data_IF_827959269665
#
_entry.id   IF_827959269665
#
_cell.length_a   1.000
_cell.length_b   1.000
_cell.length_c   1.000
_cell.angle_alpha   90.00
_cell.angle_beta   90.00
_cell.angle_gamma   90.00
#
_symmetry.space_group_name_H-M   'P 1'
#
loop_
_entity.id
_entity.type
_entity.pdbx_description
1 polymer ?
#
# COMPACT_ATOMS: atom_id res chain seq x y z
N UNK A 1 71.53 4.07 39.12
CA UNK A 1 70.85 3.74 37.33
C UNK A 1 70.26 2.61 36.74
N UNK A 2 70.61 1.20 37.45
CA UNK A 2 70.00 0.15 37.63
C UNK A 2 68.80 -0.31 38.12
N UNK A 3 69.00 0.57 39.57
CA UNK A 3 67.73 0.49 40.06
C UNK A 3 66.45 1.51 39.79
N UNK A 4 66.73 2.45 38.89
CA UNK A 4 65.98 3.24 38.31
C UNK A 4 65.19 2.64 37.01
N UNK A 5 66.04 1.80 36.22
CA UNK A 5 65.96 0.93 34.93
C UNK A 5 64.62 -0.19 35.43
N UNK A 6 64.96 -0.78 36.78
CA UNK A 6 64.16 -1.94 37.54
C UNK A 6 62.98 -1.43 37.58
N UNK A 7 62.84 -0.63 38.33
CA UNK A 7 61.85 0.04 38.72
C UNK A 7 60.83 0.50 37.89
N UNK A 8 61.23 1.33 37.00
CA UNK A 8 60.41 1.59 35.54
C UNK A 8 59.45 0.80 34.71
N UNK A 9 60.87 -0.73 34.93
CA UNK A 9 60.00 -1.97 33.74
C UNK A 9 58.76 -2.54 34.69
N UNK A 10 59.09 -2.53 35.89
CA UNK A 10 58.06 -2.97 36.74
C UNK A 10 57.00 -1.92 36.77
N UNK A 11 56.95 -1.01 36.74
CA UNK A 11 55.64 -0.01 36.22
C UNK A 11 55.16 -0.07 35.35
N UNK A 12 55.81 -0.70 34.35
CA UNK A 12 55.11 -0.58 32.21
C UNK A 12 54.66 -2.21 32.61
N UNK A 13 55.45 -2.84 33.39
CA UNK A 13 54.83 -4.51 33.57
C UNK A 13 53.47 -4.56 34.19
N UNK A 14 53.08 -3.46 35.26
CA UNK A 14 52.06 -3.33 35.90
C UNK A 14 50.78 -2.51 35.26
N UNK A 15 51.21 -1.62 34.48
CA UNK A 15 50.59 -0.86 33.53
C UNK A 15 49.17 -1.89 32.47
N UNK A 16 50.97 -2.66 31.60
CA UNK A 16 50.52 -3.66 30.98
C UNK A 16 49.62 -4.42 31.59
N UNK A 17 49.83 -5.37 32.90
CA UNK A 17 49.11 -6.21 33.36
C UNK A 17 47.55 -5.48 33.84
N UNK A 18 47.47 -4.33 33.92
CA UNK A 18 46.07 -3.65 34.25
C UNK A 18 45.33 -3.33 33.10
N UNK A 19 46.55 -3.12 31.81
CA UNK A 19 45.42 -2.80 30.23
C UNK A 19 44.47 -4.09 30.44
N UNK A 20 45.66 -5.26 30.32
CA UNK A 20 45.19 -6.43 29.72
C UNK A 20 44.06 -6.85 30.72
N UNK A 21 44.04 -6.40 31.67
CA UNK A 21 42.88 -7.11 33.03
C UNK A 21 41.70 -5.98 32.26
N UNK A 22 41.64 -4.79 32.13
CA UNK A 22 40.60 -4.27 31.95
C UNK A 22 40.13 -4.65 30.67
N UNK A 23 40.96 -5.16 29.50
CA UNK A 23 40.26 -5.20 27.79
C UNK A 23 39.51 -7.03 28.28
N UNK A 24 40.11 -7.96 29.37
CA UNK A 24 39.39 -8.87 29.56
C UNK A 24 37.81 -8.94 30.38
N UNK A 25 37.83 -7.86 31.00
CA UNK A 25 36.83 -7.92 31.86
C UNK A 25 35.59 -6.80 30.86
N UNK A 26 36.28 -5.78 29.86
CA UNK A 26 35.19 -5.83 28.96
C UNK A 26 34.55 -6.79 27.98
N UNK A 27 35.63 -7.77 27.59
CA UNK A 27 35.24 -8.74 26.33
C UNK A 27 34.29 -9.70 26.93
N UNK A 28 34.64 -10.10 28.14
CA UNK A 28 33.38 -10.98 29.04
C UNK A 28 31.84 -9.82 29.54
N UNK A 29 32.07 -8.24 29.64
CA UNK A 29 30.83 -7.96 29.23
C UNK A 29 30.26 -7.67 28.71
N UNK A 30 30.85 -7.74 27.44
CA UNK A 30 30.18 -7.64 25.36
C UNK A 30 29.70 -9.40 25.54
N UNK A 31 30.32 -10.05 26.20
CA UNK A 31 29.92 -11.59 25.78
C UNK A 31 28.55 -11.96 26.36
N UNK A 32 28.28 -11.16 28.28
CA UNK A 32 27.25 -11.38 28.73
C UNK A 32 26.30 -10.38 27.68
N UNK A 33 26.54 -9.33 27.40
CA UNK A 33 25.32 -8.24 26.75
C UNK A 33 24.87 -8.94 25.29
N UNK A 34 25.89 -9.45 25.01
CA UNK A 34 25.19 -10.17 23.54
C UNK A 34 24.40 -11.74 24.30
N UNK A 35 24.74 -12.22 24.68
CA UNK A 35 23.37 -12.92 25.35
C UNK A 35 22.16 -12.67 25.67
N UNK A 36 22.26 -11.75 26.82
CA UNK A 36 21.05 -10.83 27.16
C UNK A 36 19.98 -10.18 25.95
N UNK A 37 21.08 -10.14 24.65
CA UNK A 37 20.36 -9.40 23.78
C UNK A 37 18.97 -9.87 23.09
N UNK A 38 18.04 -9.07 23.60
CA UNK A 38 16.60 -9.84 22.79
C UNK A 38 15.89 -8.59 21.74
N UNK A 39 15.61 -9.70 20.23
CA UNK A 39 15.46 -8.82 19.09
C UNK A 39 14.74 -7.57 19.35
N UNK A 40 13.48 -7.81 20.70
CA UNK A 40 12.69 -6.63 21.38
C UNK A 40 13.02 -5.63 22.28
N UNK A 41 14.38 -5.80 23.04
CA UNK A 41 15.18 -5.16 23.69
C UNK A 41 16.12 -4.01 23.02
N UNK A 42 15.60 -2.64 23.30
CA UNK A 42 16.74 -1.37 22.67
C UNK A 42 17.97 -1.68 23.63
N UNK A 43 19.00 -2.71 23.85
CA UNK A 43 20.03 -2.85 24.80
C UNK A 43 21.28 -2.87 23.69
N UNK A 44 22.02 -1.53 24.35
CA UNK A 44 23.22 -1.70 23.38
C UNK A 44 24.44 -1.93 24.23
N UNK A 45 25.44 -2.40 23.49
CA UNK A 45 26.99 -2.70 24.31
C UNK A 45 27.27 -1.39 24.50
N UNK A 46 27.51 -1.57 25.36
CA UNK A 46 28.65 -0.37 26.27
C UNK A 46 29.92 -0.48 26.29
N UNK A 47 30.70 0.59 26.41
CA UNK A 47 31.88 0.49 26.50
C UNK A 47 32.76 1.28 27.51
N UNK A 48 33.12 0.54 28.34
CA UNK A 48 34.73 1.54 29.22
C UNK A 48 35.65 1.69 29.15
N UNK A 49 35.97 0.60 28.37
CA UNK A 49 37.50 0.67 27.76
C UNK A 49 37.86 1.89 26.77
N UNK A 50 38.48 3.21 27.43
CA UNK A 50 38.74 4.43 26.48
C UNK A 50 39.78 4.28 25.40
N UNK A 51 39.95 3.16 24.20
CA UNK A 51 40.28 3.02 23.48
C UNK A 51 40.17 3.51 22.43
N UNK A 52 40.32 4.01 21.36
CA UNK A 52 39.82 4.40 19.80
C UNK A 52 39.66 2.84 19.15
N UNK A 53 40.45 2.40 19.24
CA UNK A 53 39.57 0.57 18.51
C UNK A 53 38.72 -0.23 19.64
N UNK A 54 38.35 -0.15 20.50
CA UNK A 54 37.43 -0.73 21.37
C UNK A 54 36.22 -0.09 21.02
N UNK A 55 36.41 1.24 20.94
CA UNK A 55 35.34 2.29 21.14
C UNK A 55 34.56 2.24 19.70
N UNK A 56 34.94 1.99 18.36
CA UNK A 56 35.42 1.95 17.10
C UNK A 56 34.47 0.47 16.79
N UNK A 57 34.82 -0.72 17.50
CA UNK A 57 34.03 -1.97 17.65
C UNK A 57 33.28 -1.77 18.08
N UNK A 58 32.60 -1.48 19.22
CA UNK A 58 31.43 -1.54 20.28
C UNK A 58 30.72 -0.64 19.11
N UNK A 59 30.93 0.58 18.23
CA UNK A 59 29.86 1.32 17.49
C UNK A 59 29.77 0.69 16.26
N UNK A 60 30.42 -0.22 15.96
CA UNK A 60 30.06 -0.92 14.47
C UNK A 60 29.04 -2.23 15.19
N UNK A 61 29.42 -2.87 16.37
CA UNK A 61 28.71 -4.01 16.43
C UNK A 61 27.10 -3.21 17.18
N UNK A 62 26.72 -2.51 17.73
CA UNK A 62 25.76 -1.56 17.85
C UNK A 62 25.14 -1.32 16.66
N UNK A 63 25.60 -0.60 15.87
CA UNK A 63 25.07 -0.06 14.63
C UNK A 63 24.46 -1.50 13.72
N UNK A 64 25.37 -2.86 13.35
CA UNK A 64 24.84 -3.77 13.04
C UNK A 64 23.63 -4.87 14.12
N UNK A 65 23.51 -4.56 15.35
CA UNK A 65 22.61 -4.55 16.34
C UNK A 65 21.42 -4.13 15.87
N UNK A 66 21.46 -2.39 15.47
CA UNK A 66 20.57 -1.85 14.94
C UNK A 66 19.64 -2.07 14.11
N UNK A 67 20.57 -2.88 12.84
CA UNK A 67 20.41 -3.35 11.78
C UNK A 67 19.48 -4.68 12.01
N UNK A 68 19.72 -5.31 12.49
CA UNK A 68 19.51 -6.47 12.40
C UNK A 68 17.35 -6.78 13.28
N UNK A 69 17.61 -5.42 14.08
CA UNK A 69 16.46 -5.54 15.21
C UNK A 69 15.52 -4.85 14.48
N UNK A 70 15.84 -3.78 12.98
CA UNK A 70 14.95 -3.36 12.26
C UNK A 70 14.56 -3.95 11.38
N UNK A 71 15.56 -4.96 10.44
CA UNK A 71 14.71 -5.88 10.23
C UNK A 71 14.06 -7.35 10.60
N UNK A 72 13.90 -7.68 11.41
CA UNK A 72 13.46 -8.08 12.64
C UNK A 72 12.04 -7.70 12.86
N UNK A 73 11.42 -6.47 13.24
CA UNK A 73 10.41 -5.49 13.23
C UNK A 73 9.74 -5.65 11.78
N UNK A 74 10.50 -5.53 10.94
CA UNK A 74 10.02 -5.62 9.73
C UNK A 74 9.73 -6.66 8.98
N UNK A 75 9.79 -7.88 9.54
CA UNK A 75 9.56 -9.17 9.05
C UNK A 75 8.09 -9.68 9.70
N UNK A 76 8.44 -9.05 11.26
CA UNK A 76 7.27 -9.12 11.89
C UNK A 76 5.70 -8.31 11.55
N UNK A 77 6.18 -7.05 11.40
CA UNK A 77 5.36 -6.28 10.65
C UNK A 77 4.48 -7.06 8.98
N UNK A 78 5.55 -7.56 8.49
CA UNK A 78 4.60 -7.94 7.32
C UNK A 78 4.47 -9.52 7.45
N UNK A 79 4.97 -10.20 8.18
CA UNK A 79 4.15 -11.54 8.86
C UNK A 79 2.42 -11.22 9.15
N UNK A 80 2.52 -10.15 10.33
CA UNK A 80 1.23 -9.69 10.56
C UNK A 80 0.23 -9.08 9.54
N UNK A 81 0.68 -8.45 8.95
CA UNK A 81 0.00 -7.78 7.65
C UNK A 81 -0.57 -9.41 6.65
N UNK A 82 0.78 -10.09 6.03
CA UNK A 82 0.16 -10.95 5.81
C UNK A 82 -1.09 -12.03 6.67
N UNK A 83 -1.50 -12.42 7.87
CA UNK A 83 -2.12 -13.14 8.63
C UNK A 83 -3.43 -12.35 8.46
N UNK A 84 -3.28 -10.71 8.27
CA UNK A 84 -4.50 -10.30 8.22
C UNK A 84 -4.99 -10.27 6.42
N UNK A 85 -4.42 -9.92 5.93
CA UNK A 85 -4.39 -10.66 4.29
C UNK A 85 -4.99 -11.61 4.40
N UNK A 86 -4.75 -12.82 4.60
CA UNK A 86 -4.96 -14.36 4.33
C UNK A 86 -6.82 -14.18 5.13
N UNK A 87 -6.56 -13.91 6.27
CA UNK A 87 -8.01 -13.53 6.92
C UNK A 87 -9.10 -12.74 6.24
N UNK A 88 -8.88 -11.65 5.64
CA UNK A 88 -9.54 -10.50 4.26
C UNK A 88 -10.39 -11.15 3.49
N UNK A 89 -9.24 -11.61 2.94
CA UNK A 89 -9.44 -12.33 1.70
C UNK A 89 -10.43 -14.08 2.16
N UNK A 90 -9.90 -14.75 3.10
CA UNK A 90 -10.92 -15.77 3.35
C UNK A 90 -12.15 -15.65 3.51
N UNK A 91 -12.61 -14.11 4.43
CA UNK A 91 -13.53 -14.18 4.76
C UNK A 91 -14.87 -13.63 3.23
N UNK A 92 -14.32 -12.60 2.40
CA UNK A 92 -14.50 -11.98 1.30
C UNK A 92 -14.69 -12.95 0.11
N UNK A 93 -14.06 -14.57 0.16
CA UNK A 93 -14.22 -15.03 -0.91
C UNK A 93 -15.31 -16.43 -0.25
N UNK A 94 -15.53 -16.32 1.23
CA UNK A 94 -17.07 -17.13 1.74
C UNK A 94 -18.29 -16.63 1.67
N UNK A 95 -18.03 -15.03 1.61
CA UNK A 95 -19.49 -14.50 1.58
C UNK A 95 -20.29 -14.53 0.01
N UNK A 96 -19.91 -14.61 -1.28
CA UNK A 96 -20.44 -14.56 -2.39
C UNK A 96 -20.23 -16.40 -2.79
N UNK A 97 -19.64 -16.89 -1.81
CA UNK A 97 -19.56 -18.87 -2.13
C UNK A 97 -20.75 -19.16 -1.42
N UNK A 98 -20.91 -18.71 -0.07
CA UNK A 98 -22.49 -19.04 0.65
C UNK A 98 -23.48 -18.22 -0.34
N UNK A 99 -23.55 -17.31 -0.39
CA UNK A 99 -24.79 -16.77 -1.23
C UNK A 99 -24.94 -17.72 -2.20
N UNK A 100 -24.06 -18.13 -3.29
CA UNK A 100 -24.28 -18.50 -4.53
C UNK A 100 -24.64 -20.07 -4.02
N UNK A 101 -23.96 -20.85 -2.86
CA UNK A 101 -24.48 -21.93 -2.06
C UNK A 101 -25.95 -22.15 -2.11
N UNK A 102 -26.49 -21.05 -1.39
CA UNK A 102 -27.73 -21.22 -0.44
C UNK A 102 -28.92 -20.72 -1.90
N UNK A 103 -28.45 -19.77 -3.15
CA UNK A 103 -29.15 -19.74 -3.95
C UNK A 103 -29.39 -21.03 -4.73
N UNK A 104 -28.46 -21.85 -4.86
CA UNK A 104 -28.30 -23.16 -5.41
C UNK A 104 -29.18 -24.37 -4.96
N UNK A 105 -29.33 -24.12 -3.78
CA UNK A 105 -30.18 -25.31 -2.33
C UNK A 105 -31.73 -25.03 -2.80
N UNK A 106 -31.75 -23.40 -3.13
CA UNK A 106 -33.29 -22.52 -3.32
C UNK A 106 -33.57 -23.21 -4.54
N UNK A 107 -32.65 -23.68 -5.68
CA UNK A 107 -32.70 -23.50 -7.22
C UNK A 107 -33.65 -25.19 -7.01
N UNK A 108 -33.15 -26.13 -6.41
CA UNK A 108 -33.35 -27.51 -6.51
C UNK A 108 -33.92 -27.60 -5.65
N UNK A 109 -35.19 -26.59 -4.78
CA UNK A 109 -36.25 -27.51 -4.17
C UNK A 109 -37.55 -26.07 -4.81
N UNK A 110 -37.49 -25.23 -6.08
CA UNK A 110 -38.25 -24.76 -6.17
C UNK A 110 -38.89 -25.35 -7.91
N UNK A 111 -39.60 -25.73 -8.13
CA UNK A 111 -40.69 -25.60 -9.11
C UNK A 111 -41.13 -24.24 -10.57
N UNK A 112 -41.21 -22.79 -9.80
CA UNK A 112 -41.35 -21.77 -10.51
C UNK A 112 -40.09 -21.41 -11.55
N UNK A 113 -40.63 -21.61 -12.57
CA UNK A 113 -39.80 -20.80 -13.53
C UNK A 113 -38.90 -19.47 -13.43
N UNK A 114 -40.12 -18.48 -12.85
CA UNK A 114 -39.27 -17.76 -12.57
C UNK A 114 -38.46 -17.04 -11.30
N UNK A 115 -38.55 -17.80 -10.52
CA UNK A 115 -37.72 -18.40 -9.16
C UNK A 115 -36.52 -18.45 -9.53
N UNK A 116 -36.76 -19.99 -10.68
CA UNK A 116 -35.46 -20.51 -11.15
C UNK A 116 -34.65 -19.63 -11.42
N UNK A 117 -35.07 -18.96 -13.01
CA UNK A 117 -34.15 -17.70 -13.66
C UNK A 117 -34.00 -16.38 -12.34
N UNK A 118 -34.24 -16.40 -11.78
CA UNK A 118 -34.04 -15.56 -10.89
C UNK A 118 -32.97 -16.05 -9.93
N UNK A 119 -32.96 -16.92 -9.35
CA UNK A 119 -31.72 -17.73 -8.59
C UNK A 119 -30.51 -17.32 -9.36
N UNK A 120 -30.53 -18.02 -10.58
CA UNK A 120 -29.83 -18.23 -11.50
C UNK A 120 -28.92 -17.01 -11.58
N UNK A 121 -29.91 -15.99 -12.01
CA UNK A 121 -29.13 -14.72 -12.18
C UNK A 121 -28.23 -14.42 -10.91
N UNK A 122 -28.48 -14.87 -9.81
CA UNK A 122 -27.91 -14.31 -8.32
C UNK A 122 -27.15 -15.04 -8.71
N UNK A 123 -27.01 -16.66 -8.35
CA UNK A 123 -25.64 -17.31 -8.20
C UNK A 123 -24.73 -16.68 -9.73
N UNK A 124 -24.81 -16.88 -10.45
CA UNK A 124 -23.88 -16.15 -11.62
C UNK A 124 -23.33 -15.09 -11.37
N UNK A 125 -24.02 -13.82 -10.83
CA UNK A 125 -23.40 -12.64 -10.18
C UNK A 125 -22.54 -12.86 -9.38
N UNK A 126 -22.83 -13.71 -7.94
CA UNK A 126 -22.16 -14.44 -7.12
C UNK A 126 -20.61 -14.82 -7.99
N UNK A 127 -20.72 -15.92 -8.65
CA UNK A 127 -19.40 -16.23 -9.41
C UNK A 127 -18.76 -15.32 -9.92
N UNK A 128 -19.32 -13.58 -10.73
CA UNK A 128 -18.94 -12.90 -11.38
C UNK A 128 -17.97 -12.01 -10.01
N UNK A 129 -18.77 -11.90 -8.70
CA UNK A 129 -17.85 -11.57 -7.92
C UNK A 129 -17.12 -11.80 -7.31
N UNK A 130 -16.68 -13.11 -7.05
CA UNK A 130 -15.64 -13.98 -6.50
C UNK A 130 -14.20 -13.81 -7.78
N UNK A 131 -14.83 -13.79 -8.98
CA UNK A 131 -13.64 -13.96 -10.09
C UNK A 131 -12.83 -12.68 -9.93
N UNK A 132 -13.89 -11.45 -10.22
CA UNK A 132 -13.02 -10.09 -9.81
C UNK A 132 -12.30 -10.11 -8.70
N UNK A 133 -12.58 -10.55 -7.48
CA UNK A 133 -11.65 -10.79 -6.17
C UNK A 133 -10.87 -11.30 -6.47
N UNK A 134 -10.75 -12.46 -7.27
CA UNK A 134 -9.42 -13.25 -7.15
C UNK A 134 -8.76 -13.05 -8.66
N UNK A 135 -9.37 -11.93 -9.59
CA UNK A 135 -7.82 -11.04 -10.25
C UNK A 135 -7.43 -9.92 -9.86
N UNK A 136 -8.72 -9.29 -8.73
CA UNK A 136 -7.71 -8.24 -7.55
C UNK A 136 -6.65 -8.67 -7.09
N UNK A 137 -7.00 -9.62 -5.94
CA UNK A 137 -5.97 -10.37 -5.76
C UNK A 137 -5.09 -11.12 -6.48
N UNK A 138 -4.61 -11.76 -7.50
CA UNK A 138 -3.93 -11.96 -8.33
C UNK A 138 -3.28 -10.50 -8.91
N UNK A 139 -3.68 -10.03 -9.58
CA UNK A 139 -3.08 -8.23 -9.83
C UNK A 139 -2.08 -7.63 -8.59
N UNK A 140 -2.77 -7.85 -7.31
CA UNK A 140 -2.18 -7.51 -5.93
C UNK A 140 -0.55 -8.29 -5.75
N UNK A 141 -1.09 -9.64 -5.92
CA UNK A 141 -0.39 -10.18 -5.60
C UNK A 141 1.36 -10.16 -6.80
N UNK A 142 1.00 -9.98 -8.07
CA UNK A 142 2.14 -9.26 -9.27
C UNK A 142 2.88 -7.90 -8.68
N UNK A 143 1.89 -6.94 -8.39
CA UNK A 143 2.49 -5.59 -8.24
C UNK A 143 2.97 -5.40 -6.80
N UNK A 144 2.78 -6.77 -6.11
CA UNK A 144 4.13 -6.83 -5.06
C UNK A 144 5.56 -7.36 -5.07
N UNK A 145 5.24 -7.41 -6.17
CA UNK A 145 6.96 -8.50 -6.84
C UNK A 145 7.63 -7.51 -7.15
N UNK A 146 8.49 -7.45 -7.71
CA UNK A 146 10.01 -6.67 -7.99
C UNK A 146 9.62 -6.40 -9.70
N UNK A 147 8.78 -6.84 -10.52
CA UNK A 147 8.72 -7.54 -11.97
C UNK A 147 7.45 -7.07 -12.28
N UNK A 148 6.77 -6.17 -12.41
CA UNK A 148 5.65 -5.70 -12.88
C UNK A 148 5.86 -4.95 -14.15
N UNK A 149 5.68 -4.89 -15.10
CA UNK A 149 6.17 -4.52 -16.40
C UNK A 149 4.90 -3.28 -16.62
N UNK A 150 5.50 -2.20 -16.89
CA UNK A 150 4.41 -1.23 -16.86
C UNK A 150 4.63 -0.64 -18.29
N UNK A 151 3.83 -0.41 -19.57
CA UNK A 151 3.71 0.21 -20.62
C UNK A 151 3.45 1.88 -20.33
N UNK A 152 4.43 2.70 -20.85
CA UNK A 152 4.54 4.00 -20.68
C UNK A 152 4.49 4.85 -22.17
N UNK A 153 3.71 5.02 -22.59
CA UNK A 153 2.84 5.48 -23.96
C UNK A 153 2.45 6.77 -23.41
N UNK A 154 2.14 7.52 -25.08
CA UNK A 154 1.07 8.68 -24.77
C UNK A 154 -0.01 8.08 -24.61
N UNK A 155 -1.31 8.24 -23.85
CA UNK A 155 -2.54 8.14 -23.67
C UNK A 155 -3.28 9.90 -23.83
N UNK A 156 -4.24 9.72 -24.07
CA UNK A 156 -5.35 10.77 -23.97
C UNK A 156 -6.21 10.12 -22.84
N UNK A 157 -6.07 11.44 -22.04
CA UNK A 157 -7.18 11.27 -20.47
C UNK A 157 -8.94 11.27 -20.86
N UNK A 158 -9.37 12.22 -21.79
CA UNK A 158 -10.42 12.54 -21.80
C UNK A 158 -11.39 11.16 -22.79
N UNK A 159 -10.56 10.70 -24.06
CA UNK A 159 -11.25 9.34 -24.60
C UNK A 159 -11.68 8.35 -23.50
N UNK A 160 -10.20 7.71 -23.30
CA UNK A 160 -10.63 6.88 -22.43
C UNK A 160 -11.24 7.07 -20.92
N UNK A 161 -11.18 8.02 -20.20
CA UNK A 161 -12.33 8.31 -19.46
C UNK A 161 -13.46 8.05 -20.10
N UNK A 162 -14.25 8.83 -21.05
CA UNK A 162 -15.25 8.77 -21.49
C UNK A 162 -15.39 7.48 -21.84
N UNK A 163 -14.67 6.44 -22.34
CA UNK A 163 -14.73 5.48 -22.83
C UNK A 163 -15.30 4.29 -21.57
N UNK A 164 -14.55 4.67 -20.05
CA UNK A 164 -15.15 4.01 -18.78
C UNK A 164 -16.27 4.68 -18.29
N UNK A 165 -16.94 5.32 -18.20
CA UNK A 165 -17.91 6.29 -18.08
C UNK A 165 -19.32 5.63 -18.33
N UNK A 166 -19.11 5.35 -19.86
CA UNK A 166 -19.68 4.48 -20.47
C UNK A 166 -20.18 3.09 -20.35
N UNK A 167 -19.37 2.46 -20.27
CA UNK A 167 -18.84 1.00 -18.92
C UNK A 167 -20.06 1.76 -17.64
N UNK A 168 -20.00 2.33 -17.18
CA UNK A 168 -20.94 2.55 -16.22
C UNK A 168 -22.74 2.95 -15.87
N UNK A 169 -23.01 3.65 -17.52
CA UNK A 169 -23.89 4.32 -17.79
C UNK A 169 -25.60 3.77 -17.38
N UNK A 170 -25.77 2.86 -17.19
CA UNK A 170 -26.76 2.07 -16.99
C UNK A 170 -26.97 2.65 -15.31
N UNK A 171 -25.54 2.16 -14.65
CA UNK A 171 -25.84 2.28 -12.88
C UNK A 171 -25.82 3.98 -12.78
N UNK A 172 -25.50 4.34 -13.37
CA UNK A 172 -25.11 6.40 -13.31
C UNK A 172 -27.16 6.30 -13.63
N UNK A 173 -27.65 5.93 -14.29
CA UNK A 173 -29.55 6.28 -14.53
C UNK A 173 -30.15 5.61 -13.20
N UNK A 174 -29.47 4.30 -12.69
CA UNK A 174 -30.41 3.69 -12.06
C UNK A 174 -29.90 4.28 -10.98
N UNK A 175 -29.27 4.97 -10.49
CA UNK A 175 -28.96 5.97 -9.13
C UNK A 175 -29.48 6.87 -9.75
N UNK A 176 -30.27 7.90 -10.75
CA UNK A 176 -30.43 9.43 -11.12
C UNK A 176 -29.26 10.36 -10.86
N UNK A 177 -27.93 9.59 -11.46
CA UNK A 177 -26.72 10.42 -11.14
C UNK A 177 -25.90 10.73 -12.28
N UNK A 178 -26.02 11.90 -12.89
CA UNK A 178 -24.76 12.38 -13.86
C UNK A 178 -23.50 12.68 -13.27
N UNK A 179 -22.41 11.86 -14.08
CA UNK A 179 -21.16 12.43 -13.90
C UNK A 179 -20.94 14.02 -15.00
N UNK A 180 -20.04 14.72 -13.95
CA UNK A 180 -19.66 16.24 -14.61
C UNK A 180 -18.31 16.35 -14.40
N UNK A 181 -18.07 16.51 -16.25
CA UNK A 181 -16.74 16.55 -16.52
C UNK A 181 -16.07 18.10 -16.79
N UNK A 182 -15.29 18.44 -16.17
CA UNK A 182 -14.51 20.17 -16.43
C UNK A 182 -13.29 19.48 -16.52
N UNK A 183 -12.60 20.14 -18.27
CA UNK A 183 -11.35 20.09 -18.35
C UNK A 183 -10.41 21.02 -18.88
N UNK A 184 -9.77 21.54 -18.10
CA UNK A 184 -8.94 22.75 -18.51
C UNK A 184 -8.35 22.39 -20.03
N UNK A 185 -7.74 21.12 -20.43
CA UNK A 185 -7.14 20.75 -22.11
C UNK A 185 -7.75 19.14 -22.28
N UNK A 186 -9.07 18.98 -23.20
CA UNK A 186 -9.64 17.97 -23.63
C UNK A 186 -8.65 17.08 -24.23
N UNK A 187 -7.41 17.88 -24.86
CA UNK A 187 -6.32 16.60 -25.70
C UNK A 187 -5.00 16.38 -25.00
N UNK A 188 -5.51 16.67 -23.65
CA UNK A 188 -3.98 16.35 -22.70
C UNK A 188 -3.77 14.95 -22.79
N UNK A 189 -2.50 14.25 -23.24
CA UNK A 189 -1.81 13.51 -23.25
C UNK A 189 -0.62 13.27 -21.90
N UNK A 190 -0.92 12.39 -21.00
CA UNK A 190 0.29 11.59 -20.05
C UNK A 190 0.59 10.57 -20.55
N UNK A 191 2.11 10.30 -20.04
CA UNK A 191 2.97 8.78 -20.37
C UNK A 191 2.20 8.18 -19.35
N UNK A 192 1.80 6.74 -19.57
CA UNK A 192 1.22 5.74 -18.93
C UNK A 192 0.66 4.75 -19.94
N UNK A 193 -0.09 3.25 -19.14
CA UNK A 193 -0.34 1.92 -19.67
C UNK A 193 -1.89 2.48 -19.42
N UNK A 194 -2.58 2.70 -20.95
CA UNK A 194 -3.48 2.81 -20.99
C UNK A 194 -4.48 1.66 -20.42
N UNK A 195 -4.19 0.34 -20.11
CA UNK A 195 -4.88 -0.53 -19.83
C UNK A 195 -5.14 -0.50 -17.97
N UNK A 196 -3.80 -0.32 -17.25
CA UNK A 196 -3.70 0.15 -16.23
C UNK A 196 -5.15 1.72 -15.48
N UNK A 197 -4.53 2.60 -16.42
CA UNK A 197 -5.46 3.89 -16.19
C UNK A 197 -7.19 3.07 -16.13
N UNK A 198 -7.43 2.39 -17.30
CA UNK A 198 -8.54 2.58 -17.57
C UNK A 198 -9.13 1.75 -16.16
N UNK A 199 -8.27 0.73 -15.72
CA UNK A 199 -8.57 0.12 -14.30
C UNK A 199 -8.73 1.02 -13.00
N UNK A 200 -7.51 2.04 -13.17
CA UNK A 200 -7.53 2.99 -11.78
C UNK A 200 -9.32 3.80 -12.27
N UNK A 201 -9.21 4.10 -13.32
CA UNK A 201 -10.76 4.55 -13.33
C UNK A 201 -12.12 3.86 -13.20
N UNK A 202 -11.87 3.12 -13.78
CA UNK A 202 -13.06 1.96 -13.38
C UNK A 202 -13.57 1.74 -11.68
N UNK A 203 -12.24 1.76 -11.16
CA UNK A 203 -12.03 1.25 -9.31
C UNK A 203 -12.84 3.28 -8.42
N UNK A 204 -12.26 4.11 -9.27
CA UNK A 204 -12.30 5.06 -9.04
C UNK A 204 -14.04 5.79 -8.87
N UNK A 205 -14.65 5.82 -9.93
CA UNK A 205 -15.78 5.39 -10.44
C UNK A 205 -16.91 4.49 -9.72
N UNK A 206 -16.55 3.11 -9.60
CA UNK A 206 -16.51 2.14 -9.14
C UNK A 206 -16.98 2.38 -7.67
N UNK A 207 -15.75 3.08 -6.48
CA UNK A 207 -16.17 3.73 -5.49
C UNK A 207 -17.14 4.48 -5.43
N UNK A 208 -17.00 5.96 -6.34
CA UNK A 208 -17.95 7.11 -6.17
C UNK A 208 -19.42 6.42 -6.21
N UNK A 209 -19.47 5.51 -7.15
CA UNK A 209 -21.71 4.76 -7.30
C UNK A 209 -21.58 4.29 -5.66
N UNK A 210 -20.67 3.52 -5.43
CA UNK A 210 -21.14 2.63 -4.26
C UNK A 210 -20.93 3.41 -2.60
N UNK A 211 -20.27 4.06 -2.94
CA UNK A 211 -20.13 4.92 -1.47
C UNK A 211 -20.62 6.47 -1.34
N UNK A 212 -20.35 6.81 -2.87
CA UNK A 212 -20.77 8.36 -2.60
C UNK A 212 -22.05 8.87 -2.80
N UNK A 213 -22.84 10.13 -2.69
CA UNK A 213 -23.85 10.42 -2.73
C UNK A 213 -23.59 12.11 -4.13
N UNK A 214 -24.85 11.93 -4.40
CA UNK A 214 -24.84 12.84 -5.11
C UNK A 214 -24.07 13.13 -7.03
N UNK A 215 -23.82 14.34 -7.04
CA UNK A 215 -23.06 14.09 -8.51
C UNK A 215 -21.24 13.77 -8.26
N UNK A 216 -21.49 12.94 -9.44
CA UNK A 216 -19.61 12.70 -9.61
C UNK A 216 -18.79 14.09 -10.55
N UNK A 217 -18.27 14.56 -9.61
CA UNK A 217 -17.23 15.68 -10.70
C UNK A 217 -15.99 14.80 -10.80
N UNK A 218 -15.85 15.17 -11.99
CA UNK A 218 -14.16 14.95 -12.67
C UNK A 218 -13.42 16.13 -13.41
N UNK A 219 -12.72 16.61 -12.82
CA UNK A 219 -11.84 17.75 -12.85
C UNK A 219 -10.51 17.49 -13.49
N UNK A 220 -10.28 17.65 -14.55
CA UNK A 220 -8.62 18.11 -15.02
C UNK A 220 -8.31 18.95 -14.86
N UNK A 221 -7.07 19.60 -14.31
CA UNK A 221 -6.00 20.48 -14.10
C UNK A 221 -4.71 20.24 -14.38
N UNK A 222 -4.29 20.92 -15.51
CA UNK A 222 -2.53 20.73 -15.51
C UNK A 222 -2.91 19.50 -15.74
N UNK A 223 -1.34 18.01 -14.94
CA UNK A 223 -1.17 17.17 -15.21
C UNK A 223 -2.17 16.29 -13.98
N UNK A 224 -3.16 16.74 -13.43
CA UNK A 224 -3.58 16.18 -12.33
C UNK A 224 -5.23 16.31 -12.14
N UNK A 225 -5.73 15.13 -12.02
CA UNK A 225 -7.08 14.60 -12.66
C UNK A 225 -7.99 14.26 -10.79
N UNK A 226 -8.94 15.20 -10.64
CA UNK A 226 -9.50 15.03 -9.28
C UNK A 226 -10.98 14.11 -9.50
N UNK A 227 -11.08 13.35 -9.05
CA UNK A 227 -12.72 12.62 -8.72
C UNK A 227 -13.39 13.10 -7.47
N UNK A 228 -14.18 14.18 -7.01
CA UNK A 228 -15.32 14.33 -6.56
C UNK A 228 -16.45 14.34 -6.14
N UNK A 229 -16.78 13.35 -4.76
CA UNK A 229 -18.42 12.71 -4.61
C UNK A 229 -18.76 13.26 -3.20
N UNK A 230 -20.29 13.42 -2.86
CA UNK A 230 -20.41 13.56 -1.47
C UNK A 230 -19.96 12.53 -0.45
N UNK A 231 -19.93 12.12 0.16
CA UNK A 231 -19.95 11.17 1.23
C UNK A 231 -20.98 11.28 2.39
N UNK A 232 -21.52 9.94 3.18
CA UNK A 232 -22.53 9.74 3.66
C UNK A 232 -22.28 10.14 4.90
N UNK A 233 -20.60 9.83 5.44
CA UNK A 233 -20.68 10.28 7.20
C UNK A 233 -19.43 10.43 6.80
N UNK A 234 -18.62 12.10 6.42
CA UNK A 234 -17.73 12.40 6.70
C UNK A 234 -16.93 12.42 8.19
N UNK A 235 -17.50 12.73 8.93
CA UNK A 235 -16.77 12.35 10.37
C UNK A 235 -16.07 11.33 10.86
N UNK A 236 -16.56 9.97 10.03
CA UNK A 236 -15.65 8.45 10.14
C UNK A 236 -14.84 8.64 9.06
N UNK A 237 -14.76 9.56 7.97
CA UNK A 237 -13.92 9.38 6.86
C UNK A 237 -12.52 9.47 7.02
N UNK A 238 -11.88 8.47 7.25
CA UNK A 238 -9.96 8.60 6.75
C UNK A 238 -9.35 8.35 5.53
N UNK A 239 -9.56 9.48 5.04
CA UNK A 239 -8.85 10.27 3.83
C UNK A 239 -7.85 9.23 3.38
N UNK A 240 -6.87 9.43 4.62
CA UNK A 240 -5.16 8.59 4.44
C UNK A 240 -5.43 7.39 4.45
N UNK A 241 -6.57 6.57 5.24
CA UNK A 241 -6.35 5.23 5.08
C UNK A 241 -6.84 4.63 3.92
N UNK A 242 -7.59 5.38 3.03
CA UNK A 242 -8.61 4.98 2.18
C UNK A 242 -7.76 4.13 0.88
N UNK A 243 -6.32 4.39 0.89
CA UNK A 243 -5.52 3.52 0.33
C UNK A 243 -4.63 2.38 0.86
N UNK A 244 -5.33 2.36 2.49
CA UNK A 244 -4.66 1.17 3.11
C UNK A 244 -5.57 -0.74 2.57
N UNK A 245 -4.73 -1.04 2.29
CA UNK A 245 -5.13 -2.99 1.88
C UNK A 245 -6.22 -3.47 2.93
N UNK A 246 -7.10 -3.79 2.39
CA UNK A 246 -8.03 -3.90 3.11
C UNK A 246 -8.87 -2.97 4.01
N UNK A 247 -9.16 -2.00 3.82
CA UNK A 247 -9.23 -1.02 4.48
C UNK A 247 -11.18 -0.64 3.89
N UNK A 248 -11.94 -0.78 5.21
CA UNK A 248 -13.14 -0.69 4.82
C UNK A 248 -13.72 0.28 5.94
N UNK A 249 -14.65 1.51 5.39
CA UNK A 249 -15.39 2.07 6.54
C UNK A 249 -16.36 1.01 7.12
N UNK A 250 -17.04 1.10 8.17
CA UNK A 250 -17.99 0.08 9.13
C UNK A 250 -19.58 0.02 7.94
N UNK A 251 -19.93 1.37 7.29
CA UNK A 251 -21.06 1.16 6.33
C UNK A 251 -20.28 0.59 4.97
N UNK A 252 -19.01 0.18 5.02
CA UNK A 252 -19.19 -0.19 3.24
C UNK A 252 -18.59 -2.35 3.27
N UNK A 253 -18.59 -2.42 4.74
CA UNK A 253 -18.55 -3.91 5.11
C UNK A 253 -19.22 -4.95 4.73
N UNK A 254 -20.61 -4.39 4.34
CA UNK A 254 -21.89 -4.73 3.77
C UNK A 254 -21.82 -5.35 1.96
N UNK A 255 -20.65 -4.52 1.33
CA UNK A 255 -20.23 -4.32 -0.29
C UNK A 255 -19.49 -5.51 -0.56
N UNK A 256 -19.48 -5.84 -1.47
CA UNK A 256 -19.00 -7.20 -2.35
C UNK A 256 -16.86 -6.72 -2.77
N UNK A 257 -16.74 -6.17 -2.57
CA UNK A 257 -15.45 -5.64 -3.04
C UNK A 257 -15.05 -5.41 -1.57
N UNK A 258 -13.44 -6.55 -1.82
CA UNK A 258 -12.19 -6.80 -0.95
C UNK A 258 -11.39 -5.36 -0.12
N UNK A 259 -11.93 -4.37 -0.54
CA UNK A 259 -10.75 -3.07 -0.31
C UNK A 259 -9.08 -2.93 -0.78
N UNK A 260 -9.09 -3.85 -1.64
CA UNK A 260 -7.91 -3.99 -2.55
C UNK A 260 -8.27 -2.68 -3.59
N UNK A 261 -9.44 -2.10 -4.31
CA UNK A 261 -8.85 -1.20 -5.02
C UNK A 261 -8.41 0.23 -4.94
N UNK A 262 -8.58 0.68 -4.14
CA UNK A 262 -8.03 2.44 -4.11
C UNK A 262 -6.26 1.78 -3.50
N UNK A 263 -5.88 0.63 -2.90
CA UNK A 263 -4.26 0.29 -3.09
C UNK A 263 -3.88 -0.30 -4.10
N UNK A 264 -4.43 -0.93 -4.81
CA UNK A 264 -3.95 -1.51 -6.25
C UNK A 264 -4.40 0.06 -7.20
N UNK A 265 -4.73 1.07 -6.91
CA UNK A 265 -4.77 1.87 -8.14
C UNK A 265 -3.44 3.01 -7.38
N UNK A 266 -3.35 2.99 -5.91
CA UNK A 266 -1.84 3.74 -5.66
C UNK A 266 -0.95 3.03 -6.16
N UNK A 267 -0.35 2.15 -6.14
CA UNK A 267 0.40 1.06 -6.73
C UNK A 267 0.71 1.37 -8.42
N UNK A 268 -0.24 1.20 -8.75
CA UNK A 268 -0.36 1.36 -10.19
C UNK A 268 0.20 2.69 -10.86
N UNK A 269 -0.70 3.87 -10.21
CA UNK A 269 -0.10 5.23 -10.30
C UNK A 269 1.13 5.62 -9.86
N UNK A 270 1.41 5.21 -8.51
CA UNK A 270 3.09 5.10 -8.57
C UNK A 270 3.66 4.80 -9.24
N UNK A 271 3.62 3.34 -10.00
CA UNK A 271 4.45 2.62 -10.50
C UNK A 271 4.60 3.18 -12.30
N UNK A 272 3.85 4.12 -12.19
CA UNK A 272 3.31 5.13 -13.52
C UNK A 272 4.56 6.41 -12.75
N UNK A 273 5.03 6.72 -12.10
CA UNK A 273 5.53 7.58 -11.40
C UNK A 273 4.45 9.00 -11.20
N UNK A 274 3.65 8.65 -10.88
CA UNK A 274 2.42 9.55 -10.28
C UNK A 274 2.40 9.50 -8.64
N UNK A 275 1.65 10.30 -8.42
CA UNK A 275 1.07 9.80 -6.79
C UNK A 275 -0.62 10.07 -6.72
N UNK A 276 -1.21 9.51 -6.07
CA UNK A 276 -2.58 9.68 -5.95
C UNK A 276 -2.98 10.03 -4.17
N UNK A 277 -3.79 10.86 -3.73
CA UNK A 277 -4.30 10.89 -2.27
C UNK A 277 -5.71 10.77 -2.12
N UNK A 278 -5.96 10.72 -1.21
CA UNK A 278 -7.46 11.45 -0.68
C UNK A 278 -7.81 12.54 -0.05
N UNK A 279 -8.57 13.22 0.19
CA UNK A 279 -8.82 14.71 1.09
C UNK A 279 -10.79 14.90 1.13
N UNK A 280 -10.77 15.36 2.39
CA UNK A 280 -11.58 15.49 2.72
C UNK A 280 -11.87 17.12 2.69
N UNK A 281 -12.87 17.52 1.88
CA UNK A 281 -13.30 19.49 1.61
C UNK A 281 -14.71 19.59 1.77
N UNK A 282 -15.30 20.21 2.74
CA UNK A 282 -16.72 20.49 2.54
C UNK A 282 -17.27 19.16 2.49
N UNK A 283 -17.56 18.37 3.00
CA UNK A 283 -18.20 17.12 2.93
C UNK A 283 -18.37 16.30 1.54
N UNK A 284 -16.87 16.69 1.09
CA UNK A 284 -16.97 15.88 -0.42
C UNK A 284 -15.36 15.04 0.00
N UNK A 285 -15.66 13.79 -0.54
CA UNK A 285 -14.30 13.27 -0.57
C UNK A 285 -14.03 13.46 -1.84
N UNK A 286 -12.58 14.43 -2.01
CA UNK A 286 -11.61 14.37 -3.43
C UNK A 286 -10.50 13.56 -3.48
N UNK A 287 -11.06 12.60 -4.67
CA UNK A 287 -9.38 11.69 -4.87
C UNK A 287 -8.71 12.67 -6.22
N UNK A 288 -7.27 12.74 -5.57
CA UNK A 288 -6.79 13.28 -6.77
C UNK A 288 -5.15 12.48 -7.19
N UNK A 289 -5.03 12.35 -8.56
CA UNK A 289 -4.10 11.58 -9.20
C UNK A 289 -3.25 12.89 -9.76
N UNK A 290 -1.64 12.56 -9.63
CA UNK A 290 -0.75 13.58 -10.63
C UNK A 290 -0.30 12.90 -11.22
N UNK A 291 -0.20 12.79 -12.10
CA UNK A 291 0.40 11.88 -13.47
C UNK A 291 2.04 12.79 -13.62
N UNK A 292 2.92 12.00 -13.97
CA UNK A 292 4.04 12.29 -14.21
C UNK A 292 4.25 12.80 -15.66
N UNK A 293 4.66 14.32 -15.36
CA UNK A 293 4.69 15.38 -17.03
C UNK A 293 6.18 14.96 -17.40
N UNK A 294 6.37 13.99 -18.53
CA UNK A 294 7.42 14.58 -19.43
C UNK A 294 7.25 15.88 -19.84
N UNK A 295 7.72 16.74 -19.64
CA UNK A 295 8.21 18.16 -20.20
C UNK A 295 8.36 18.06 -21.58
N UNK A 296 7.72 17.57 -22.54
CA UNK A 296 8.48 17.65 -24.04
C UNK A 296 9.31 18.81 -24.33
N UNK A 297 10.33 18.93 -23.90
CA UNK A 297 11.29 20.20 -24.46
C UNK A 297 11.39 20.44 -25.81
N UNK A 298 10.56 20.78 -26.06
CA UNK A 298 10.51 21.65 -27.52
C UNK A 298 12.21 22.25 -27.60
N UNK A 299 12.94 21.44 -28.52
CA UNK A 299 13.83 21.69 -29.01
C UNK A 299 13.66 22.80 -29.51
N UNK A 300 14.03 24.10 -29.21
CA UNK A 300 14.06 25.50 -30.49
C UNK A 300 15.44 25.06 -31.21
N UNK A 301 14.73 25.17 -32.42
CA UNK A 301 15.49 24.95 -33.53
C UNK A 301 15.85 26.43 -34.25
N UNK A 302 17.41 26.53 -33.11
CA UNK A 302 18.08 27.74 -33.84
C UNK A 302 18.46 27.82 -35.19
N UNK A 303 17.43 28.13 -35.97
CA UNK A 303 18.09 27.76 -37.72
C UNK A 303 19.13 29.69 -37.62
#
# INVERSE_FOLDING_TARGET
MLILLLFLALLLLLLMGVRLYLYRTQIREWACQLQELSPKSNQRLTCFVRDKATKALCLKINEYIDTQQKAVLQSAEAEKELKYTIACVSHDIRTPLTGASGYMQLLEKTSDEKKQKKYCKIVRQKLMDLEQLLDELFLYTRLTGDVFPIESLPVRLLPLLCDVLNEFSLQFQEQEREPLLSFENETIEILGDAKQLRRIFRNLISNALAHGKGVLYIEQKGASLVFQNQVSDPENLHPEQLFQRFYRTDASRQGTHAGLGLSISRELVERMGGTIYGEEKDAMLCIKIDFAVKIKQEKETLS
#
